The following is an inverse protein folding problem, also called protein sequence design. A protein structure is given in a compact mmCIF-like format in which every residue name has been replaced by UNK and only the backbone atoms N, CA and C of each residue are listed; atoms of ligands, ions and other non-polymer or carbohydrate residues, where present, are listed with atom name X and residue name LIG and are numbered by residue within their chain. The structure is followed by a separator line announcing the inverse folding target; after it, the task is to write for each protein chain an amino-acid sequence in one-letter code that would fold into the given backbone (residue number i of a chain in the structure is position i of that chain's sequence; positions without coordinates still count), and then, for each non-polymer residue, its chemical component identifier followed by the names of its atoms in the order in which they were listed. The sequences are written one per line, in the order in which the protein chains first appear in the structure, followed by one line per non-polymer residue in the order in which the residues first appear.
data_IF_171697738330
#
_entry.id   IF_171697738330
#
_cell.length_a   1.000
_cell.length_b   1.000
_cell.length_c   1.000
_cell.angle_alpha   90.00
_cell.angle_beta   90.00
_cell.angle_gamma   90.00
#
_symmetry.space_group_name_H-M   'P 1'
#
loop_
_entity.id
_entity.type
_entity.pdbx_description
1 polymer ?
#
# COMPACT_ATOMS: atom_id res chain seq x y z
N UNK A 1 5.13 -5.14 24.82
CA UNK A 1 5.97 -3.89 25.11
C UNK A 1 6.13 -2.96 23.94
N UNK A 2 5.58 -1.97 24.21
CA UNK A 2 5.36 -0.51 23.09
C UNK A 2 6.43 -0.40 22.23
N UNK A 3 6.16 -0.48 20.66
CA UNK A 3 7.38 -0.34 19.68
C UNK A 3 7.12 1.32 20.11
N UNK A 4 8.58 1.95 20.00
CA UNK A 4 8.67 3.33 20.09
C UNK A 4 9.49 3.97 19.26
N UNK A 5 9.20 5.01 18.38
CA UNK A 5 9.83 5.41 17.45
C UNK A 5 10.11 7.05 17.42
N UNK A 6 11.24 7.55 16.80
CA UNK A 6 11.58 8.90 16.92
C UNK A 6 11.51 9.67 15.41
N UNK A 7 11.12 10.96 15.22
CA UNK A 7 10.98 11.55 14.99
C UNK A 7 11.94 13.12 14.75
N UNK A 8 12.72 13.11 13.68
CA UNK A 8 13.74 14.37 13.48
C UNK A 8 13.26 14.81 12.94
N UNK A 9 13.91 16.52 12.66
CA UNK A 9 13.48 17.60 11.80
C UNK A 9 12.27 18.25 12.23
N UNK A 10 11.27 17.74 13.23
CA UNK A 10 10.10 18.37 12.52
C UNK A 10 10.19 19.90 13.24
N UNK A 11 9.45 20.71 11.88
CA UNK A 11 9.34 22.16 12.74
C UNK A 11 8.76 22.05 14.04
N UNK A 12 9.18 23.50 14.66
CA UNK A 12 8.91 23.69 16.02
C UNK A 12 7.67 24.47 16.45
N UNK A 13 7.61 24.91 15.43
CA UNK A 13 6.59 26.24 15.43
C UNK A 13 5.03 25.16 15.58
N UNK A 14 4.70 24.47 14.40
CA UNK A 14 4.04 22.66 14.04
C UNK A 14 4.10 22.10 15.93
N UNK A 15 5.23 21.91 16.03
CA UNK A 15 5.12 20.56 17.09
C UNK A 15 4.82 21.48 18.53
N UNK A 16 5.27 22.40 18.57
CA UNK A 16 4.21 23.62 19.63
C UNK A 16 2.88 23.59 19.77
N UNK A 17 2.24 24.12 18.54
CA UNK A 17 0.68 23.93 18.34
C UNK A 17 0.20 22.92 18.61
N UNK A 18 0.90 21.38 18.42
CA UNK A 18 0.13 20.19 18.35
C UNK A 18 0.40 19.92 20.24
N UNK A 19 1.86 20.04 20.77
CA UNK A 19 1.42 20.38 21.97
C UNK A 19 0.11 21.08 22.97
N UNK A 20 0.11 22.53 22.17
CA UNK A 20 -1.12 22.88 23.14
C UNK A 20 -2.42 22.71 22.67
N UNK A 21 -2.07 21.84 20.99
CA UNK A 21 -3.81 21.35 20.99
C UNK A 21 -3.91 20.15 22.19
N UNK A 22 -3.27 19.04 22.28
CA UNK A 22 -3.15 17.86 23.35
C UNK A 22 -3.29 18.32 24.55
N UNK A 23 -3.16 19.59 25.47
CA UNK A 23 -2.81 20.19 26.11
C UNK A 23 -4.44 20.63 26.59
N UNK A 24 -5.10 21.48 25.52
CA UNK A 24 -6.25 21.56 25.58
C UNK A 24 -7.56 20.84 25.71
N UNK A 25 -7.07 19.36 24.71
CA UNK A 25 -7.85 18.26 25.27
C UNK A 25 -7.54 16.80 26.18
N UNK A 26 -6.67 17.59 26.47
CA UNK A 26 -6.09 16.70 27.51
C UNK A 26 -5.88 15.49 27.56
N UNK A 27 -5.38 15.09 26.11
CA UNK A 27 -4.83 13.80 25.92
C UNK A 27 -3.02 13.93 25.55
N UNK A 28 -2.43 12.81 25.47
CA UNK A 28 -1.33 12.61 25.08
C UNK A 28 -1.19 13.05 23.96
N UNK A 29 -0.17 13.66 23.46
CA UNK A 29 0.85 14.49 22.73
C UNK A 29 0.79 13.14 20.58
N UNK A 30 1.30 11.96 21.37
CA UNK A 30 0.82 11.05 20.69
C UNK A 30 -0.24 10.48 19.96
N UNK A 31 -1.08 10.70 20.98
CA UNK A 31 -3.04 10.35 20.22
C UNK A 31 -2.89 11.64 18.85
N UNK A 32 -2.79 13.07 19.09
CA UNK A 32 -3.15 13.96 18.04
C UNK A 32 -1.93 13.79 17.38
N UNK A 33 -0.45 13.52 17.17
CA UNK A 33 -0.18 12.94 16.11
C UNK A 33 -1.06 11.75 15.40
N UNK A 34 -0.88 11.12 15.51
CA UNK A 34 -1.70 9.41 15.13
C UNK A 34 -2.88 10.20 14.64
N UNK A 35 -3.19 10.92 15.06
CA UNK A 35 -4.98 11.08 14.27
C UNK A 35 -4.85 11.97 13.33
N UNK A 36 -3.53 12.92 12.90
CA UNK A 36 -3.10 13.97 12.46
C UNK A 36 -2.58 13.20 10.92
N UNK A 37 -1.42 12.19 11.33
CA UNK A 37 -1.43 11.20 10.16
C UNK A 37 -2.25 10.46 9.63
N UNK A 38 -3.35 9.87 10.56
CA UNK A 38 -4.14 9.24 10.07
C UNK A 38 -5.47 9.88 9.10
N UNK A 39 -5.23 11.47 9.16
CA UNK A 39 -6.02 12.07 8.39
C UNK A 39 -5.45 12.78 7.01
N UNK A 40 -3.85 12.60 7.18
CA UNK A 40 -3.48 13.06 5.99
C UNK A 40 -3.38 11.61 4.80
N UNK A 41 -3.40 10.31 5.27
CA UNK A 41 -3.06 9.38 4.44
C UNK A 41 -4.57 8.94 4.44
N UNK A 42 -6.04 9.51 4.93
CA UNK A 42 -6.72 9.52 3.94
C UNK A 42 -7.34 10.67 3.19
N UNK A 43 -6.48 11.78 3.36
CA UNK A 43 -6.83 13.05 3.02
C UNK A 43 -5.85 12.64 1.47
N UNK A 44 -5.19 12.30 1.58
CA UNK A 44 -4.35 11.79 0.32
C UNK A 44 -4.62 10.74 -0.45
N UNK A 45 -5.54 9.68 0.09
CA UNK A 45 -5.87 8.77 -0.69
C UNK A 45 -7.49 9.30 -1.35
N UNK A 46 -7.88 10.50 -0.67
CA UNK A 46 -9.31 11.03 -1.37
C UNK A 46 -9.01 12.05 -2.49
N UNK A 47 -7.42 12.85 -2.30
CA UNK A 47 -7.40 14.14 -2.82
C UNK A 47 -6.68 13.58 -4.40
N UNK A 48 -5.90 12.31 -4.47
CA UNK A 48 -5.05 11.40 -5.19
C UNK A 48 -6.44 11.22 -6.24
N UNK A 49 -6.45 10.95 -7.53
CA UNK A 49 -6.76 10.23 -8.72
C UNK A 49 -5.81 8.85 -8.20
N UNK A 50 -6.87 7.95 -7.98
CA UNK A 50 -6.39 7.11 -7.11
C UNK A 50 -5.34 6.24 -8.55
N UNK A 51 -4.13 6.06 -8.24
CA UNK A 51 -3.06 5.47 -8.83
C UNK A 51 -3.37 4.51 -9.27
N UNK A 52 -3.10 4.33 -10.70
CA UNK A 52 -3.18 2.10 -11.18
C UNK A 52 -2.45 1.52 -10.35
N UNK A 53 -1.13 1.85 -9.71
CA UNK A 53 -0.85 0.89 -8.70
C UNK A 53 -1.60 0.77 -7.21
N UNK A 54 -2.15 2.30 -6.58
CA UNK A 54 -2.83 1.84 -5.56
C UNK A 54 -4.05 0.79 -5.94
N UNK A 55 -5.14 1.22 -7.15
CA UNK A 55 -6.17 0.30 -7.20
C UNK A 55 -5.59 -1.54 -7.45
N UNK A 56 -4.15 -1.40 -8.27
CA UNK A 56 -3.94 -2.78 -8.14
C UNK A 56 -3.69 -3.32 -6.74
N UNK A 57 -3.01 -3.29 -6.02
CA UNK A 57 -2.77 -2.98 -4.64
C UNK A 57 -3.87 -3.36 -4.31
N UNK A 58 -5.03 -2.50 -4.41
CA UNK A 58 -6.30 -3.00 -3.38
C UNK A 58 -6.68 -4.17 -3.95
N UNK A 59 -6.97 -4.70 -5.30
CA UNK A 59 -7.15 -5.79 -5.54
C UNK A 59 -6.32 -7.17 -5.13
N UNK A 60 -5.43 -7.09 -5.23
CA UNK A 60 -4.36 -7.98 -4.51
C UNK A 60 -4.74 -8.15 -2.77
N UNK A 61 -4.76 -6.83 -1.71
CA UNK A 61 -4.80 -6.93 -0.59
C UNK A 61 -6.18 -7.98 -0.69
N UNK A 62 -7.81 -7.53 -1.57
CA UNK A 62 -8.89 -8.30 -1.48
C UNK A 62 -8.61 -9.97 -1.56
N UNK A 63 -7.56 -9.99 -2.55
CA UNK A 63 -7.05 -11.51 -3.10
C UNK A 63 -6.75 -12.46 -1.60
N UNK A 64 -6.08 -11.33 -0.93
CA UNK A 64 -5.20 -12.33 0.41
C UNK A 64 -6.25 -13.03 1.31
N UNK A 65 -6.31 -13.80 2.09
CA UNK A 65 -6.76 -14.86 2.57
C UNK A 65 -8.21 -15.67 1.76
N UNK A 66 -8.42 -14.98 0.79
CA UNK A 66 -9.59 -15.90 0.28
C UNK A 66 -8.95 -17.28 -0.41
N UNK A 67 -9.76 -18.97 -0.01
CA UNK A 67 -9.44 -19.85 -0.29
C UNK A 67 -9.14 -20.01 -1.69
N UNK A 68 -10.18 -19.23 -2.31
CA UNK A 68 -9.77 -19.53 -4.12
C UNK A 68 -8.88 -19.40 -4.79
N UNK A 69 -8.29 -19.03 -4.00
CA UNK A 69 -7.13 -17.88 -4.96
C UNK A 69 -5.74 -18.39 -4.25
N UNK A 70 -5.79 -19.29 -2.72
CA UNK A 70 -4.44 -19.59 -2.65
C UNK A 70 -3.76 -20.54 -3.21
N UNK A 71 -2.28 -20.79 -3.23
CA UNK A 71 -1.53 -20.94 -3.93
C UNK A 71 -1.38 -20.96 -5.60
N UNK A 72 -2.78 -20.72 -6.39
CA UNK A 72 -2.33 -20.08 -7.37
C UNK A 72 -1.76 -18.41 -7.64
N UNK A 73 -1.15 -18.12 -8.82
CA UNK A 73 -0.89 -17.26 -9.58
C UNK A 73 -1.85 -16.45 -9.93
N UNK A 74 -1.91 -15.19 -9.60
CA UNK A 74 -2.69 -13.94 -9.78
C UNK A 74 -2.25 -12.19 -10.74
N UNK A 75 -2.86 -11.99 -11.66
CA UNK A 75 -2.56 -10.79 -12.47
C UNK A 75 -3.47 -9.99 -12.66
N UNK A 76 -2.78 -8.72 -12.24
CA UNK A 76 -3.85 -7.54 -11.94
C UNK A 76 -3.27 -5.97 -12.50
N UNK A 77 -4.28 -5.44 -13.27
CA UNK A 77 -4.10 -3.79 -13.67
C UNK A 77 -5.35 -3.65 -13.97
N UNK A 78 -5.11 -2.10 -14.06
CA UNK A 78 -6.11 -1.07 -14.04
C UNK A 78 -7.27 -1.63 -12.48
N UNK A 79 -6.79 -1.86 -11.72
CA UNK A 79 -7.71 -2.20 -10.41
C UNK A 79 -8.28 -3.36 -10.65
N UNK A 80 -8.24 -4.33 -11.71
CA UNK A 80 -8.65 -5.52 -12.15
C UNK A 80 -8.26 -6.59 -11.78
N UNK A 81 -8.78 -8.29 -11.38
CA UNK A 81 -7.84 -8.96 -11.47
C UNK A 81 -8.44 -9.31 -13.15
N UNK A 82 -7.07 -9.77 -13.72
CA UNK A 82 -6.80 -10.41 -15.28
C UNK A 82 -6.86 -11.58 -15.24
N UNK A 83 -6.66 -12.30 -14.57
CA UNK A 83 -5.86 -13.62 -14.48
C UNK A 83 -5.66 -14.22 -13.34
N UNK A 84 -6.58 -15.95 -12.99
CA UNK A 84 -6.03 -16.94 -12.34
C UNK A 84 -5.07 -18.20 -12.68
N UNK A 85 -3.65 -18.01 -12.32
CA UNK A 85 -3.43 -19.24 -13.58
C UNK A 85 -2.61 -20.18 -12.24
N UNK A 86 -2.04 -21.58 -12.73
CA UNK A 86 -1.39 -22.30 -12.08
C UNK A 86 -0.18 -21.90 -12.10
N UNK A 87 0.68 -21.39 -13.02
CA UNK A 87 1.48 -21.25 -13.33
C UNK A 87 2.25 -19.58 -13.46
N UNK A 88 3.44 -19.02 -13.03
CA UNK A 88 3.68 -17.60 -13.17
C UNK A 88 3.89 -17.23 -14.67
N UNK A 89 4.30 -18.19 -16.03
CA UNK A 89 4.50 -17.62 -17.30
C UNK A 89 3.33 -17.32 -17.55
N UNK A 90 1.98 -17.80 -17.57
CA UNK A 90 0.70 -18.05 -17.85
C UNK A 90 0.31 -16.96 -17.31
N UNK A 91 0.46 -16.35 -16.05
CA UNK A 91 0.22 -14.91 -15.60
C UNK A 91 1.09 -13.94 -15.86
N UNK A 92 2.19 -14.12 -16.50
CA UNK A 92 2.64 -12.82 -16.91
C UNK A 92 2.48 -12.88 -18.60
N UNK A 93 1.90 -13.94 -19.02
CA UNK A 93 1.52 -13.64 -20.27
C UNK A 93 0.38 -13.00 -20.54
N UNK A 94 -0.53 -13.15 -19.72
CA UNK A 94 -2.05 -12.80 -19.36
C UNK A 94 -1.51 -11.36 -19.43
N UNK A 95 -0.60 -10.73 -17.95
CA UNK A 95 -0.53 -9.84 -17.88
C UNK A 95 -0.19 -8.63 -19.08
N UNK A 96 0.93 -9.36 -20.07
CA UNK A 96 1.57 -8.44 -20.68
C UNK A 96 0.47 -8.45 -22.27
N UNK A 97 0.06 -9.43 -22.54
CA UNK A 97 -1.42 -9.16 -23.29
C UNK A 97 -2.44 -7.47 -22.95
N UNK A 98 -2.48 -7.94 -21.63
CA UNK A 98 -3.87 -7.32 -21.24
C UNK A 98 -3.42 -5.46 -21.38
N UNK A 99 -1.73 -5.26 -20.62
CA UNK A 99 -0.92 -4.56 -20.63
C UNK A 99 -1.22 -3.58 -22.17
N UNK A 100 -0.93 -4.21 -22.97
CA UNK A 100 -0.59 -3.79 -24.56
C UNK A 100 -1.96 -3.55 -25.20
N UNK A 101 -2.61 -4.26 -24.70
CA UNK A 101 -4.04 -4.14 -24.89
C UNK A 101 -4.75 -2.50 -24.63
N UNK A 102 -4.66 -2.20 -23.21
CA UNK A 102 -5.38 -1.70 -22.59
C UNK A 102 -4.17 0.17 -22.27
N UNK A 103 -3.22 0.00 -22.83
CA UNK A 103 -2.32 0.85 -22.37
C UNK A 103 -2.08 1.09 -20.95
N UNK A 104 -1.64 0.31 -20.26
CA UNK A 104 -1.55 0.18 -19.26
C UNK A 104 -0.19 0.22 -18.12
N UNK A 105 0.13 1.22 -17.88
CA UNK A 105 1.69 1.49 -17.23
C UNK A 105 2.22 0.30 -16.14
N UNK A 106 1.22 0.22 -15.54
CA UNK A 106 1.19 -0.88 -14.00
C UNK A 106 0.40 -2.55 -14.14
N UNK A 107 1.57 -3.27 -13.52
CA UNK A 107 0.39 -4.27 -13.09
C UNK A 107 0.90 -5.41 -12.27
N UNK A 108 0.38 -5.95 -11.70
CA UNK A 108 1.55 -7.10 -10.80
C UNK A 108 1.08 -8.29 -11.13
N UNK A 109 2.01 -9.18 -10.97
CA UNK A 109 2.15 -10.51 -11.18
C UNK A 109 2.38 -11.41 -9.63
N UNK A 110 1.98 -11.95 -8.64
CA UNK A 110 1.87 -12.09 -7.23
C UNK A 110 1.26 -13.98 -7.30
N UNK A 111 1.69 -15.09 -6.53
CA UNK A 111 1.52 -15.91 -5.94
C UNK A 111 0.57 -15.37 -4.66
N UNK A 112 -0.48 -15.75 -4.28
CA UNK A 112 -1.22 -15.83 -2.91
C UNK A 112 -0.89 -16.84 -1.99
N UNK A 113 -0.27 -17.14 -1.37
CA UNK A 113 -0.29 -17.77 -0.18
C UNK A 113 -0.66 -17.24 0.78
N UNK A 114 -0.94 -18.34 1.67
CA UNK A 114 -1.56 -18.63 3.12
C UNK A 114 -0.98 -17.62 4.54
N UNK A 115 0.42 -17.03 4.72
CA UNK A 115 1.23 -16.43 5.33
C UNK A 115 1.97 -15.31 4.97
N UNK A 116 1.80 -14.12 5.01
CA UNK A 116 2.73 -12.91 4.93
C UNK A 116 3.43 -13.15 6.31
N UNK A 117 4.69 -13.48 6.58
CA UNK A 117 5.91 -12.84 7.59
C UNK A 117 6.20 -11.81 6.59
N UNK A 118 5.42 -10.74 7.45
CA UNK A 118 5.62 -9.26 6.85
C UNK A 118 7.47 -8.87 7.31
N UNK A 119 8.12 -9.33 6.50
CA UNK A 119 9.07 -8.89 5.94
C UNK A 119 9.68 -7.13 5.71
N UNK A 120 9.66 -6.20 6.49
CA UNK A 120 9.79 -4.96 5.67
C UNK A 120 10.93 -4.58 5.66
N UNK A 121 11.18 -4.54 3.84
CA UNK A 121 12.16 -4.45 3.24
C UNK A 121 12.01 -3.15 2.94
N UNK A 122 12.99 -1.85 4.24
CA UNK A 122 12.93 -0.53 4.04
C UNK A 122 13.86 -0.33 2.48
N UNK A 123 13.52 -0.55 1.68
CA UNK A 123 14.83 0.29 0.38
C UNK A 123 14.83 -0.50 -0.73
N UNK A 124 14.33 -0.38 -1.88
CA UNK A 124 15.57 -0.59 -2.98
C UNK A 124 14.55 0.67 -4.26
N UNK A 125 14.68 1.76 -4.23
CA UNK A 125 14.93 2.74 -5.74
C UNK A 125 15.60 1.57 -6.82
N UNK A 126 14.86 0.83 -7.57
CA UNK A 126 15.24 0.44 -9.45
C UNK A 126 15.29 1.79 -10.00
N UNK A 127 16.66 2.29 -9.67
CA UNK A 127 16.88 2.89 -10.92
C UNK A 127 17.58 1.72 -11.67
N UNK A 128 16.94 2.43 -12.96
CA UNK A 128 17.62 1.15 -14.42
C UNK A 128 18.84 1.42 -14.28
N UNK A 129 20.08 0.63 -14.52
CA UNK A 129 21.01 0.40 -15.35
C UNK A 129 21.57 -1.04 -14.96
#
# INVERSE_FOLDING_TARGET
MGKGFYLKNLDVEAYRAIKAIAARRGVPVYKVINEALALYVNLYDSLAAETEEEANNRVYESLMGDPRYKGKWVAIAKGKLIAVTESWDEAVKALRRFLLREKASHGIVSRVSEEVEEVEILGSSLEML
#
